data_IF_764458046030
#
_entry.id   IF_764458046030
#
_cell.length_a   1.000
_cell.length_b   1.000
_cell.length_c   1.000
_cell.angle_alpha   90.00
_cell.angle_beta   90.00
_cell.angle_gamma   90.00
#
_symmetry.space_group_name_H-M   'P 1'
#
loop_
_entity.id
_entity.type
_entity.pdbx_description
1 polymer ?
#
# COMPACT_ATOMS: atom_id res chain seq x y z
N UNK A 1 -19.80 -92.64 -10.80
CA UNK A 1 -19.00 -91.74 -11.26
C UNK A 1 -20.22 -90.64 -11.31
N UNK A 2 -20.40 -89.42 -10.25
CA UNK A 2 -21.39 -88.53 -10.61
C UNK A 2 -20.47 -87.65 -11.00
N UNK A 3 -21.03 -86.62 -12.43
CA UNK A 3 -20.23 -85.84 -12.55
C UNK A 3 -20.52 -84.24 -12.40
N UNK A 4 -20.05 -83.65 -11.71
CA UNK A 4 -20.11 -82.17 -11.10
C UNK A 4 -20.11 -81.28 -12.12
N UNK A 5 -20.65 -80.79 -12.80
CA UNK A 5 -20.48 -79.30 -14.09
C UNK A 5 -20.88 -77.97 -13.02
N UNK A 6 -19.94 -77.64 -12.78
CA UNK A 6 -19.83 -76.01 -12.33
C UNK A 6 -20.12 -75.07 -14.15
N UNK A 7 -21.08 -74.31 -14.14
CA UNK A 7 -21.32 -73.45 -14.57
C UNK A 7 -20.81 -72.52 -14.51
N UNK A 8 -19.79 -72.00 -15.45
CA UNK A 8 -19.19 -70.67 -15.30
C UNK A 8 -20.30 -69.69 -16.02
N UNK A 9 -20.77 -68.87 -14.67
CA UNK A 9 -21.49 -67.29 -15.50
C UNK A 9 -20.80 -66.63 -16.00
N UNK A 10 -21.15 -66.62 -17.81
CA UNK A 10 -20.48 -65.61 -18.50
C UNK A 10 -20.79 -64.36 -17.86
N UNK A 11 -20.03 -63.51 -17.61
CA UNK A 11 -19.88 -62.17 -17.23
C UNK A 11 -19.55 -61.33 -18.50
N UNK A 12 -20.73 -60.72 -19.46
CA UNK A 12 -20.41 -60.24 -20.53
C UNK A 12 -19.50 -58.90 -20.47
N UNK A 13 -18.28 -58.90 -20.68
CA UNK A 13 -17.29 -58.11 -20.44
C UNK A 13 -17.65 -57.32 -21.92
N UNK A 14 -18.47 -55.68 -21.17
CA UNK A 14 -19.12 -54.35 -22.05
C UNK A 14 -17.92 -53.76 -22.63
N UNK A 15 -17.79 -54.20 -23.85
CA UNK A 15 -16.90 -53.28 -24.42
C UNK A 15 -16.68 -51.65 -24.81
N UNK A 16 -16.18 -50.69 -24.37
CA UNK A 16 -15.97 -49.94 -24.57
C UNK A 16 -15.46 -49.24 -26.27
N UNK A 17 -16.93 -48.36 -26.68
CA UNK A 17 -16.91 -47.94 -28.25
C UNK A 17 -16.15 -46.77 -28.04
N UNK A 18 -15.05 -46.66 -29.26
CA UNK A 18 -14.32 -45.29 -29.43
C UNK A 18 -15.67 -43.88 -29.31
N UNK A 19 -16.19 -44.01 -30.06
CA UNK A 19 -16.93 -42.91 -29.91
C UNK A 19 -17.49 -42.90 -28.84
N UNK A 20 -17.90 -43.84 -27.76
CA UNK A 20 -18.32 -43.23 -26.34
C UNK A 20 -17.22 -42.67 -25.90
N UNK A 21 -16.22 -42.84 -25.95
CA UNK A 21 -15.10 -41.88 -25.17
C UNK A 21 -15.23 -40.65 -25.92
N UNK A 22 -14.96 -40.12 -26.74
CA UNK A 22 -15.06 -39.56 -27.73
C UNK A 22 -16.14 -38.59 -27.37
N UNK A 23 -17.41 -38.76 -27.45
CA UNK A 23 -18.32 -37.95 -26.93
C UNK A 23 -18.06 -37.53 -25.43
N UNK A 24 -17.34 -38.47 -24.19
CA UNK A 24 -17.45 -38.01 -22.94
C UNK A 24 -16.27 -37.18 -22.82
N UNK A 25 -15.44 -37.36 -23.60
CA UNK A 25 -13.86 -36.10 -23.82
C UNK A 25 -14.13 -34.97 -24.18
N UNK A 26 -15.39 -34.84 -25.01
CA UNK A 26 -15.86 -33.84 -25.78
C UNK A 26 -16.69 -33.13 -24.28
N UNK A 27 -17.85 -33.70 -24.12
CA UNK A 27 -18.48 -32.93 -22.83
C UNK A 27 -17.32 -32.39 -21.48
N UNK A 28 -16.23 -33.49 -21.41
CA UNK A 28 -15.65 -32.67 -20.19
C UNK A 28 -14.62 -31.17 -20.80
N UNK A 29 -14.66 -31.09 -21.87
CA UNK A 29 -13.89 -30.51 -22.66
C UNK A 29 -14.46 -28.46 -22.52
N UNK A 30 -15.72 -28.97 -23.23
CA UNK A 30 -16.59 -28.19 -23.09
C UNK A 30 -17.00 -27.63 -21.60
N UNK A 31 -17.33 -28.29 -20.66
CA UNK A 31 -17.78 -27.90 -19.05
C UNK A 31 -16.28 -27.47 -18.80
N UNK A 32 -15.14 -27.97 -19.09
CA UNK A 32 -13.70 -27.19 -18.40
C UNK A 32 -14.16 -25.93 -19.28
N UNK A 33 -14.26 -25.28 -20.14
CA UNK A 33 -14.05 -24.30 -21.25
C UNK A 33 -14.84 -23.47 -20.52
N UNK A 34 -16.18 -23.70 -20.17
CA UNK A 34 -17.31 -23.09 -19.87
C UNK A 34 -16.65 -22.57 -18.32
N UNK A 35 -15.66 -23.73 -17.35
CA UNK A 35 -16.22 -23.26 -16.18
C UNK A 35 -14.60 -22.37 -15.53
N UNK A 36 -13.92 -22.60 -16.42
CA UNK A 36 -12.55 -22.07 -16.38
C UNK A 36 -12.36 -20.55 -15.80
N UNK A 37 -13.02 -19.76 -16.97
CA UNK A 37 -13.09 -18.38 -17.03
C UNK A 37 -13.80 -17.70 -15.78
N UNK A 38 -15.02 -18.44 -15.73
CA UNK A 38 -16.03 -18.40 -14.57
C UNK A 38 -15.12 -18.41 -12.97
N UNK A 39 -14.59 -19.23 -12.83
CA UNK A 39 -13.50 -19.76 -11.70
C UNK A 39 -12.59 -18.50 -11.71
N UNK A 40 -11.99 -18.41 -12.61
CA UNK A 40 -11.37 -16.96 -12.34
C UNK A 40 -11.62 -16.18 -12.36
N UNK A 41 -12.75 -15.28 -12.74
CA UNK A 41 -13.35 -14.25 -12.58
C UNK A 41 -14.25 -13.94 -10.93
N UNK A 42 -14.51 -15.59 -10.29
CA UNK A 42 -14.61 -15.52 -8.75
C UNK A 42 -13.30 -15.50 -8.09
N UNK A 43 -12.43 -16.03 -8.24
CA UNK A 43 -11.07 -16.02 -7.69
C UNK A 43 -11.06 -14.46 -7.49
N UNK A 44 -10.74 -13.81 -8.72
CA UNK A 44 -10.66 -12.13 -8.30
C UNK A 44 -11.29 -11.51 -8.24
N UNK A 45 -13.09 -11.80 -8.04
CA UNK A 45 -13.47 -10.71 -7.12
C UNK A 45 -13.50 -11.30 -5.58
N UNK A 46 -13.21 -12.29 -4.93
CA UNK A 46 -12.64 -12.85 -3.64
C UNK A 46 -11.17 -12.02 -3.44
N UNK A 47 -10.82 -12.24 -4.39
CA UNK A 47 -8.97 -11.01 -4.00
C UNK A 47 -9.46 -9.64 -3.57
N UNK A 48 -10.56 -9.09 -4.59
CA UNK A 48 -10.51 -7.51 -4.86
C UNK A 48 -11.50 -7.68 -3.28
N UNK A 49 -12.36 -8.59 -3.14
CA UNK A 49 -12.72 -8.67 -1.49
C UNK A 49 -12.21 -8.39 -0.50
N UNK A 50 -11.08 -9.63 -0.75
CA UNK A 50 -9.85 -8.91 0.53
C UNK A 50 -8.88 -8.05 0.58
N UNK A 51 -8.58 -7.31 -0.62
CA UNK A 51 -8.27 -6.04 -0.65
C UNK A 51 -8.88 -4.75 0.35
N UNK A 52 -10.15 -4.89 -0.03
CA UNK A 52 -11.00 -4.16 0.54
C UNK A 52 -11.06 -4.35 1.85
N UNK A 53 -11.31 -5.67 2.30
CA UNK A 53 -11.45 -5.57 4.01
C UNK A 53 -9.72 -5.67 4.61
N UNK A 54 -8.80 -5.63 3.83
CA UNK A 54 -7.35 -5.38 4.39
C UNK A 54 -7.26 -4.00 4.88
N UNK A 55 -7.74 -3.06 3.77
CA UNK A 55 -7.87 -1.36 3.75
C UNK A 55 -9.25 -0.77 5.31
N UNK A 56 -10.09 -1.69 5.08
CA UNK A 56 -11.15 -1.78 6.09
C UNK A 56 -10.55 -1.88 7.29
N UNK A 57 -9.50 -2.90 7.90
CA UNK A 57 -8.99 -3.35 8.91
C UNK A 57 -8.22 -2.17 9.14
N UNK A 58 -6.98 -1.69 7.95
CA UNK A 58 -6.11 -0.97 8.63
C UNK A 58 -7.28 0.57 8.46
N UNK A 59 -8.41 0.85 8.37
CA UNK A 59 -8.88 2.27 8.74
C UNK A 59 -9.69 1.84 10.34
N UNK A 60 -9.75 0.78 10.83
CA UNK A 60 -10.14 0.28 11.97
C UNK A 60 -8.94 0.49 12.67
N UNK A 61 -7.62 -0.12 12.58
CA UNK A 61 -6.65 0.75 13.30
C UNK A 61 -6.44 1.65 13.59
N UNK A 62 -6.35 2.59 12.09
CA UNK A 62 -6.52 4.20 12.05
C UNK A 62 -7.17 5.05 13.24
N UNK A 63 -8.43 4.27 12.88
CA UNK A 63 -9.11 4.71 14.60
C UNK A 63 -9.31 4.32 15.77
N UNK A 64 -8.48 3.16 16.38
CA UNK A 64 -8.38 2.78 17.41
C UNK A 64 -7.21 3.84 17.78
N UNK A 65 -6.40 4.00 16.91
CA UNK A 65 -5.06 4.45 16.83
C UNK A 65 -5.74 6.02 17.56
N UNK A 66 -6.08 6.60 16.99
CA UNK A 66 -7.02 7.77 17.16
C UNK A 66 -7.79 7.78 18.38
N UNK A 67 -8.17 6.93 18.83
CA UNK A 67 -9.09 6.87 20.19
C UNK A 67 -8.08 6.88 21.13
N UNK A 68 -7.17 6.10 21.23
CA UNK A 68 -6.04 5.99 21.98
C UNK A 68 -5.07 7.36 21.89
N UNK A 69 -4.75 7.83 20.94
CA UNK A 69 -3.62 8.88 20.91
C UNK A 69 -4.54 10.18 20.95
N UNK A 70 -5.21 10.56 20.48
CA UNK A 70 -6.06 11.92 20.21
C UNK A 70 -5.59 12.31 18.59
N UNK A 71 -5.11 11.46 18.14
CA UNK A 71 -4.62 12.08 16.99
C UNK A 71 -4.27 10.72 15.83
N UNK A 72 -4.71 10.88 14.57
CA UNK A 72 -3.85 9.62 13.57
C UNK A 72 -2.38 9.57 13.84
N UNK A 73 -1.67 8.83 13.46
CA UNK A 73 -0.56 8.46 13.62
C UNK A 73 0.33 9.05 12.25
N UNK A 74 1.37 9.61 13.15
CA UNK A 74 2.23 10.61 11.93
C UNK A 74 2.85 9.48 11.01
N UNK A 75 2.95 9.97 9.73
CA UNK A 75 3.06 9.43 8.70
C UNK A 75 4.32 9.07 8.86
N UNK A 76 5.35 9.79 9.14
CA UNK A 76 6.66 9.76 9.57
C UNK A 76 7.32 10.42 10.21
N UNK A 77 8.25 10.56 11.54
CA UNK A 77 8.73 11.59 12.07
C UNK A 77 10.02 12.69 11.03
N UNK A 78 9.89 13.92 11.16
CA UNK A 78 10.61 14.91 10.95
C UNK A 78 12.35 14.62 11.39
N UNK A 79 13.06 14.65 10.94
CA UNK A 79 14.14 14.37 11.47
C UNK A 79 14.77 15.48 12.43
N UNK A 80 14.36 16.82 11.78
CA UNK A 80 15.25 18.40 12.59
C UNK A 80 14.15 18.34 14.16
N UNK A 81 12.66 17.48 14.28
CA UNK A 81 12.58 17.45 15.62
C UNK A 81 12.67 16.38 16.61
N UNK A 82 14.09 15.73 16.29
CA UNK A 82 14.95 15.07 16.94
C UNK A 82 15.64 16.18 18.36
N UNK A 83 15.23 15.59 19.56
CA UNK A 83 16.59 16.12 20.36
C UNK A 83 18.06 16.84 20.02
N UNK A 84 17.75 18.50 20.31
CA UNK A 84 19.40 19.25 19.72
C UNK A 84 20.50 18.29 19.67
N UNK A 85 20.71 17.26 21.06
CA UNK A 85 21.76 16.51 21.16
C UNK A 85 22.26 15.37 19.88
N UNK A 86 21.02 15.15 19.15
CA UNK A 86 21.02 14.33 18.04
C UNK A 86 21.28 15.31 16.68
N UNK A 87 21.45 16.82 16.60
CA UNK A 87 21.91 17.48 15.42
C UNK A 87 23.34 16.94 14.90
N UNK A 88 23.98 16.78 15.60
CA UNK A 88 25.22 16.46 15.10
C UNK A 88 25.41 14.49 14.56
N UNK A 89 24.30 14.12 15.20
CA UNK A 89 24.16 12.63 14.31
C UNK A 89 23.76 12.83 12.62
N UNK A 90 24.44 12.52 11.48
CA UNK A 90 23.89 12.41 10.08
C UNK A 90 22.32 11.27 9.85
N UNK A 91 22.56 10.72 11.06
CA UNK A 91 21.71 9.68 10.41
C UNK A 91 20.77 9.62 11.28
N UNK A 92 19.05 9.71 10.78
CA UNK A 92 17.99 9.68 11.58
C UNK A 92 17.02 8.48 11.04
N UNK A 93 16.93 7.58 11.81
CA UNK A 93 15.82 6.47 12.00
C UNK A 93 14.75 7.60 12.40
N UNK A 94 13.50 6.74 11.84
CA UNK A 94 11.95 6.77 12.03
C UNK A 94 11.06 6.20 11.23
N UNK A 95 9.98 5.79 12.36
CA UNK A 95 9.20 4.66 12.33
C UNK A 95 7.98 5.49 11.56
N UNK A 96 7.53 4.80 10.74
CA UNK A 96 6.09 5.12 9.79
C UNK A 96 4.80 4.93 10.59
N UNK A 97 4.00 5.39 10.13
CA UNK A 97 2.52 5.02 10.12
C UNK A 97 2.08 4.02 10.60
N UNK A 98 2.60 2.79 9.39
CA UNK A 98 2.41 1.34 9.15
C UNK A 98 3.06 0.36 10.76
N UNK A 99 4.18 0.60 11.02
CA UNK A 99 4.86 0.30 12.31
C UNK A 99 4.01 0.80 13.83
N UNK A 100 3.30 2.25 13.50
CA UNK A 100 2.30 2.52 14.98
C UNK A 100 1.35 1.52 15.05
N UNK A 101 0.58 1.36 13.93
CA UNK A 101 -0.25 0.68 14.08
C UNK A 101 -0.64 -0.92 14.23
N UNK A 102 0.89 -1.37 14.57
CA UNK A 102 0.78 -2.75 14.60
C UNK A 102 0.31 -3.55 16.42
N UNK A 103 0.12 -2.23 17.46
CA UNK A 103 -1.01 -3.16 18.60
C UNK A 103 -2.26 -3.03 18.14
N UNK A 104 -2.64 -2.22 16.90
CA UNK A 104 -3.95 -2.43 16.71
C UNK A 104 -4.36 -3.34 15.66
N UNK A 105 -3.01 -3.60 15.12
CA UNK A 105 -3.02 -4.50 13.73
C UNK A 105 -2.68 -6.49 14.36
N UNK A 106 -2.90 -6.69 15.87
CA UNK A 106 -2.84 -7.50 16.22
C UNK A 106 -1.17 -8.33 16.87
N UNK A 107 -0.85 -7.20 16.14
CA UNK A 107 0.92 -7.19 16.03
C UNK A 107 1.81 -6.75 17.39
N UNK A 108 1.13 -6.73 18.67
CA UNK A 108 1.73 -6.21 19.73
C UNK A 108 3.32 -7.14 19.97
N UNK A 109 3.60 -8.53 19.93
CA UNK A 109 4.55 -8.97 19.97
C UNK A 109 5.99 -8.63 18.98
N UNK A 110 5.11 -8.14 17.81
CA UNK A 110 6.33 -7.50 17.03
C UNK A 110 6.78 -5.69 17.77
N UNK A 111 5.70 -5.50 18.19
CA UNK A 111 5.86 -3.93 18.16
C UNK A 111 6.53 -3.73 19.67
N UNK A 112 6.34 -4.57 20.60
CA UNK A 112 6.99 -4.59 22.03
C UNK A 112 8.75 -4.73 21.35
N UNK A 113 9.34 -5.94 20.54
CA UNK A 113 10.48 -6.36 20.30
C UNK A 113 11.16 -5.40 19.34
N UNK A 114 10.81 -4.92 18.20
CA UNK A 114 11.18 -3.63 17.96
C UNK A 114 11.30 -2.20 19.14
N UNK A 115 9.95 -2.23 20.20
CA UNK A 115 10.39 -1.17 20.74
C UNK A 115 10.28 0.37 20.17
N UNK A 116 8.79 0.62 19.21
CA UNK A 116 9.19 1.53 18.36
C UNK A 116 8.80 2.99 19.61
N UNK A 117 8.29 3.16 20.46
CA UNK A 117 8.10 4.26 21.35
C UNK A 117 9.37 4.57 22.03
N UNK A 118 10.43 4.00 22.11
CA UNK A 118 11.63 3.99 22.77
C UNK A 118 13.09 4.10 22.25
N UNK A 119 12.78 3.48 20.95
CA UNK A 119 14.16 3.67 20.00
C UNK A 119 13.90 4.23 18.60
N UNK A 120 14.74 4.96 18.40
CA UNK A 120 14.66 5.40 16.71
C UNK A 120 14.98 3.86 15.61
N UNK A 121 14.28 3.64 14.91
CA UNK A 121 14.28 3.05 13.45
C UNK A 121 15.51 2.27 13.44
N UNK A 122 16.69 3.56 13.06
CA UNK A 122 18.40 2.84 12.87
C UNK A 122 18.69 2.11 13.61
N UNK A 123 17.79 2.08 15.23
CA UNK A 123 19.00 1.20 16.21
C UNK A 123 18.16 -0.38 16.19
N UNK A 124 17.41 -0.22 15.65
CA UNK A 124 16.83 -1.90 15.36
C UNK A 124 17.17 -2.43 13.81
N UNK A 125 18.43 -2.00 13.28
CA UNK A 125 18.89 -2.46 11.82
C UNK A 125 19.86 -3.81 12.26
N UNK A 126 20.04 -4.05 13.13
CA UNK A 126 20.19 -5.62 13.65
C UNK A 126 19.27 -6.64 13.88
N UNK A 127 17.94 -6.04 14.19
CA UNK A 127 16.53 -6.57 14.02
C UNK A 127 16.11 -7.33 12.61
N UNK A 128 16.82 -7.36 11.66
CA UNK A 128 16.49 -7.05 9.73
C UNK A 128 15.56 -8.34 10.17
N UNK A 129 14.89 -9.37 10.49
CA UNK A 129 14.09 -10.38 10.14
C UNK A 129 12.63 -9.84 10.73
N UNK A 130 12.73 -9.09 11.78
CA UNK A 130 11.61 -8.37 11.96
C UNK A 130 10.81 -7.19 10.73
N UNK A 131 12.29 -6.51 10.53
CA UNK A 131 12.11 -5.17 9.56
C UNK A 131 11.74 -5.87 7.93
N UNK A 132 12.10 -7.05 7.68
CA UNK A 132 11.96 -7.81 6.52
C UNK A 132 10.53 -8.33 6.00
N UNK A 133 9.99 -8.58 7.64
CA UNK A 133 8.78 -9.45 7.88
C UNK A 133 7.28 -8.85 7.09
N UNK A 134 6.81 -9.38 6.00
CA UNK A 134 5.61 -9.10 5.57
C UNK A 134 4.39 -9.82 6.71
N UNK A 135 3.22 -8.56 6.35
CA UNK A 135 1.68 -8.64 6.88
C UNK A 135 1.08 -8.85 6.19
N UNK A 136 0.01 -9.96 6.22
CA UNK A 136 -1.00 -10.19 5.43
C UNK A 136 -2.05 -9.17 4.88
N UNK A 137 -2.52 -8.51 6.13
CA UNK A 137 -3.38 -6.81 6.13
C UNK A 137 -2.75 -5.75 5.28
N UNK A 138 -1.58 -5.79 5.24
CA UNK A 138 -0.65 -4.78 4.21
C UNK A 138 -0.37 -5.58 2.91
N UNK A 139 -0.90 -6.47 2.45
CA UNK A 139 -0.78 -7.58 1.24
C UNK A 139 -1.54 -7.25 0.72
N UNK A 140 -2.09 -7.04 -0.68
CA UNK A 140 -3.28 -6.96 -1.79
C UNK A 140 -2.85 -8.54 -2.86
N UNK A 141 -3.57 -9.83 -2.10
CA UNK A 141 -3.72 -10.79 -2.86
C UNK A 141 -3.62 -10.87 -4.53
N UNK A 142 -4.04 -9.67 -4.73
CA UNK A 142 -4.38 -9.84 -6.50
C UNK A 142 -2.65 -9.43 -6.99
N UNK A 143 -2.16 -8.96 -6.19
CA UNK A 143 -0.89 -8.05 -6.39
C UNK A 143 0.76 -9.52 -6.29
N UNK A 144 1.38 -9.74 -7.61
CA UNK A 144 2.28 -10.07 -7.23
C UNK A 144 3.84 -10.04 -6.49
N UNK A 145 3.45 -9.00 -5.54
CA UNK A 145 4.46 -8.20 -5.17
C UNK A 145 5.49 -9.15 -4.58
N UNK A 146 6.70 -9.08 -4.53
CA UNK A 146 7.68 -9.80 -3.34
C UNK A 146 7.11 -9.30 -1.45
N UNK A 147 7.58 -10.26 -1.19
CA UNK A 147 7.65 -10.03 0.41
C UNK A 147 8.09 -8.61 1.15
N UNK A 148 9.55 -8.81 0.77
CA UNK A 148 10.79 -8.12 0.70
C UNK A 148 10.56 -7.33 -0.04
N UNK A 149 10.77 -5.80 0.17
CA UNK A 149 10.89 -5.05 -1.06
C UNK A 149 12.29 -4.87 -1.46
N UNK A 150 12.89 -5.39 -2.46
CA UNK A 150 14.47 -5.31 -2.62
C UNK A 150 14.60 -3.74 -3.30
N UNK A 151 13.64 -3.11 -3.80
CA UNK A 151 13.61 -1.83 -4.67
C UNK A 151 13.81 -0.59 -3.33
N UNK A 152 13.00 -0.54 -2.38
CA UNK A 152 12.92 0.61 -1.25
C UNK A 152 13.48 -0.23 -0.24
N UNK A 153 14.80 0.54 -0.10
CA UNK A 153 15.73 0.27 0.51
C UNK A 153 16.10 1.60 1.84
N UNK A 154 17.09 1.42 2.66
CA UNK A 154 17.49 2.01 3.32
C UNK A 154 18.77 1.65 4.04
N UNK A 155 20.10 3.01 3.79
CA UNK A 155 21.42 2.57 4.31
C UNK A 155 21.18 2.73 6.01
N UNK A 156 22.32 1.96 6.71
CA UNK A 156 22.62 1.59 8.01
C UNK A 156 23.81 2.81 8.40
N UNK A 157 24.42 3.61 7.45
CA UNK A 157 25.08 5.04 7.36
C UNK A 157 25.28 5.68 6.31
N UNK A 158 25.42 7.04 6.22
CA UNK A 158 25.22 7.93 5.81
C UNK A 158 27.14 7.77 5.34
N UNK A 159 26.93 8.55 3.81
CA UNK A 159 28.76 9.04 3.78
C UNK A 159 29.54 8.02 2.96
N UNK A 160 28.80 6.34 2.88
CA UNK A 160 29.49 4.87 2.12
C UNK A 160 29.97 4.43 3.16
N UNK A 161 29.58 2.87 3.17
CA UNK A 161 30.19 2.41 4.12
C UNK A 161 29.15 1.59 5.47
N UNK A 162 27.54 1.82 4.91
CA UNK A 162 26.39 1.22 5.54
C UNK A 162 26.28 -0.21 4.34
N UNK A 163 25.54 -0.94 5.16
CA UNK A 163 24.79 -1.85 4.67
C UNK A 163 23.40 -1.41 4.49
N UNK A 164 22.93 -1.88 3.00
CA UNK A 164 21.54 -1.49 2.46
C UNK A 164 20.53 -2.59 3.18
N UNK A 165 19.45 -2.29 3.55
CA UNK A 165 18.63 -2.95 4.33
C UNK A 165 17.06 -3.02 3.57
N UNK A 166 16.33 -3.97 3.14
CA UNK A 166 15.22 -4.13 2.38
C UNK A 166 14.39 -4.10 3.46
N UNK A 167 13.16 -3.31 3.22
CA UNK A 167 11.82 -3.32 4.00
C UNK A 167 10.75 -4.26 3.47
N UNK A 168 9.86 -4.97 4.65
CA UNK A 168 8.90 -5.63 4.04
C UNK A 168 8.00 -5.06 3.21
N UNK A 169 7.26 -5.11 2.11
CA UNK A 169 6.38 -4.98 0.94
C UNK A 169 5.25 -4.28 1.87
N UNK A 170 4.66 -3.32 1.40
CA UNK A 170 2.91 -3.19 1.58
C UNK A 170 2.13 -2.13 0.38
N UNK A 171 1.22 -2.72 -0.05
CA UNK A 171 0.35 -2.55 -0.91
C UNK A 171 -0.52 -1.24 -0.96
N UNK A 172 -0.30 -0.90 0.72
CA UNK A 172 -0.90 0.24 1.03
C UNK A 172 -0.31 1.32 1.31
N UNK A 173 -0.82 2.62 0.98
CA UNK A 173 0.29 3.86 1.30
C UNK A 173 -0.48 4.90 2.06
N UNK A 174 0.21 5.57 2.80
CA UNK A 174 -0.56 7.03 3.69
C UNK A 174 -0.72 7.73 2.76
N UNK A 175 -1.76 8.62 2.91
CA UNK A 175 -2.32 9.67 1.89
C UNK A 175 -1.39 11.19 2.56
N UNK A 176 -0.42 11.41 1.88
CA UNK A 176 0.81 12.87 2.22
C UNK A 176 0.30 13.78 1.84
N UNK A 177 -0.23 14.10 0.61
CA UNK A 177 -0.41 15.13 -0.09
C UNK A 177 -0.96 15.56 -1.24
N UNK A 178 -1.61 16.33 -2.03
CA UNK A 178 -1.96 16.34 -2.91
C UNK A 178 -1.28 17.03 -4.14
N UNK A 179 -0.36 17.31 -3.94
CA UNK A 179 0.46 17.85 -5.28
C UNK A 179 2.10 17.37 -4.75
N UNK A 180 3.03 17.46 -5.60
CA UNK A 180 4.03 16.89 -5.44
C UNK A 180 5.19 18.22 -5.08
N UNK A 181 4.55 19.23 -5.55
CA UNK A 181 5.49 20.54 -5.51
C UNK A 181 6.25 21.18 -4.66
N UNK A 182 5.59 20.21 -3.44
CA UNK A 182 6.34 20.34 -1.97
C UNK A 182 6.99 19.07 -1.28
N UNK A 183 6.89 18.01 -2.05
CA UNK A 183 7.66 17.00 -2.09
C UNK A 183 9.24 17.01 -2.41
N UNK A 184 9.46 17.84 -3.39
CA UNK A 184 10.34 17.87 -4.56
C UNK A 184 11.35 18.57 -4.92
N UNK A 185 11.05 19.79 -4.01
CA UNK A 185 12.28 21.15 -4.49
C UNK A 185 13.56 20.16 -3.53
N UNK A 186 14.42 19.86 -4.68
CA UNK A 186 16.13 19.50 -4.46
C UNK A 186 16.58 21.11 -3.21
N UNK A 187 16.53 21.09 -2.08
CA UNK A 187 16.63 22.49 -1.24
C UNK A 187 15.51 23.08 -0.53
N UNK A 188 14.39 21.57 -1.16
CA UNK A 188 12.92 22.78 -0.54
C UNK A 188 12.81 21.72 0.62
N UNK A 189 13.11 22.24 2.22
CA UNK A 189 12.81 21.68 2.99
C UNK A 189 10.88 20.98 3.08
N UNK A 190 11.40 19.76 3.43
CA UNK A 190 10.08 18.89 3.33
C UNK A 190 9.45 19.98 4.32
N UNK A 191 8.04 20.43 3.64
CA UNK A 191 7.91 21.84 4.99
C UNK A 191 7.19 21.76 6.31
N UNK A 192 8.28 21.77 6.94
CA UNK A 192 7.72 22.04 8.12
C UNK A 192 6.93 22.80 8.78
N UNK A 193 6.34 24.00 8.18
CA UNK A 193 5.06 25.04 7.98
C UNK A 193 4.12 24.55 7.82
N UNK A 194 3.63 23.51 7.71
CA UNK A 194 2.57 22.71 7.47
C UNK A 194 1.72 22.98 6.47
N UNK A 195 2.35 22.64 5.46
CA UNK A 195 1.68 22.99 3.83
C UNK A 195 1.62 21.46 3.34
N UNK A 196 1.48 20.68 4.21
CA UNK A 196 1.29 19.16 3.74
C UNK A 196 -0.47 19.02 4.38
N UNK A 197 -1.02 18.47 3.28
CA UNK A 197 -2.91 18.55 2.96
C UNK A 197 -3.18 17.16 2.94
N UNK A 198 -2.47 16.15 2.82
CA UNK A 198 -2.98 14.50 3.48
C UNK A 198 -3.15 14.55 4.83
N UNK A 199 -3.68 13.02 5.00
CA UNK A 199 -4.26 12.87 6.78
C UNK A 199 -2.97 12.27 7.46
N UNK A 200 -1.71 11.48 6.83
CA UNK A 200 -1.20 11.08 6.82
C UNK A 200 0.39 11.41 6.52
N UNK A 201 0.82 12.26 7.10
CA UNK A 201 1.68 13.52 7.13
C UNK A 201 3.24 13.36 7.92
N UNK A 202 4.19 14.09 8.20
CA UNK A 202 5.32 14.53 8.63
C UNK A 202 5.03 15.33 10.38
N UNK A 203 5.53 14.56 11.06
CA UNK A 203 5.64 14.96 12.54
C UNK A 203 4.15 15.40 13.15
N UNK A 204 2.99 15.88 12.34
CA UNK A 204 1.92 16.13 12.66
C UNK A 204 0.96 15.14 13.03
N UNK A 205 0.35 14.92 13.95
CA UNK A 205 -0.39 14.11 13.60
C UNK A 205 -1.91 14.71 13.69
N UNK A 206 -2.89 14.51 12.56
CA UNK A 206 -4.07 15.12 11.95
C UNK A 206 -4.87 14.50 13.26
N UNK A 207 -5.95 15.71 13.62
CA UNK A 207 -7.17 15.20 14.36
C UNK A 207 -8.44 14.75 13.51
N UNK A 208 -8.96 14.22 13.57
CA UNK A 208 -10.37 13.92 12.73
C UNK A 208 -10.54 15.24 12.70
N UNK A 209 -11.14 16.34 13.62
CA UNK A 209 -11.03 17.70 13.48
C UNK A 209 -10.62 18.69 12.66
N UNK A 210 -9.74 18.27 12.45
CA UNK A 210 -8.58 18.80 11.35
C UNK A 210 -9.32 18.73 10.02
N UNK A 211 -9.56 17.96 9.24
CA UNK A 211 -10.22 17.65 8.47
C UNK A 211 -11.65 18.18 8.01
N UNK A 212 -11.82 19.40 7.70
CA UNK A 212 -12.59 20.45 7.11
C UNK A 212 -13.64 20.06 5.90
N UNK A 213 -12.88 19.16 5.22
CA UNK A 213 -13.48 18.60 3.85
C UNK A 213 -14.16 17.87 4.04
N UNK A 214 -14.16 17.01 5.00
CA UNK A 214 -15.56 15.91 5.69
C UNK A 214 -14.78 14.92 5.34
N UNK A 215 -14.09 14.10 6.94
CA UNK A 215 -13.74 12.33 6.90
C UNK A 215 -14.28 11.38 5.71
N UNK A 216 -15.49 11.50 5.18
CA UNK A 216 -15.99 10.71 4.49
C UNK A 216 -15.24 11.20 2.71
N UNK A 217 -15.06 12.16 2.36
CA UNK A 217 -14.13 12.92 0.96
C UNK A 217 -13.10 13.39 1.38
N UNK A 218 -11.92 12.31 2.04
CA UNK A 218 -10.83 12.79 2.33
C UNK A 218 -10.03 11.40 2.45
N UNK A 219 -9.05 10.98 1.64
CA UNK A 219 -8.48 9.71 1.42
C UNK A 219 -7.60 9.53 2.70
N UNK A 220 -7.76 8.23 3.26
CA UNK A 220 -6.09 8.52 4.00
C UNK A 220 -5.33 7.34 4.08
N UNK A 221 -5.80 6.25 3.04
CA UNK A 221 -4.80 5.18 2.75
C UNK A 221 -5.54 4.83 1.49
N UNK A 222 -4.09 4.60 0.32
CA UNK A 222 -4.69 3.71 -1.02
C UNK A 222 -3.81 2.79 -1.60
N UNK A 223 -4.36 1.78 -1.91
CA UNK A 223 -3.84 1.11 -2.87
C UNK A 223 -2.35 1.55 -3.74
N UNK A 224 -1.35 0.57 -4.09
CA UNK A 224 -0.01 0.85 -5.00
C UNK A 224 0.43 -0.49 -5.03
N UNK A 225 0.41 -0.98 -5.87
CA UNK A 225 1.07 -2.17 -6.60
C UNK A 225 2.43 -1.99 -6.87
N UNK A 226 2.47 -3.38 -7.21
CA UNK A 226 4.19 -3.58 -7.54
C UNK A 226 4.59 -3.37 -8.53
N UNK A 227 3.76 -4.08 -9.99
CA UNK A 227 3.94 -3.09 -10.97
C UNK A 227 3.12 -2.60 -11.25
N UNK A 228 3.21 -1.56 -12.40
CA UNK A 228 1.63 -0.81 -13.00
C UNK A 228 1.35 -1.68 -14.64
N UNK A 229 0.14 -1.43 -15.21
CA UNK A 229 -0.48 -2.40 -16.02
C UNK A 229 0.15 -2.08 -17.13
N UNK A 230 1.42 -1.34 -17.48
CA UNK A 230 1.67 -1.80 -18.81
C UNK A 230 3.11 -2.14 -18.44
N UNK A 231 3.39 -2.87 -17.31
CA UNK A 231 4.42 -3.75 -16.87
C UNK A 231 5.72 -3.43 -16.41
N UNK A 232 5.61 -1.90 -15.63
CA UNK A 232 6.66 -1.22 -15.55
C UNK A 232 6.54 -1.61 -13.68
N UNK A 233 7.82 -1.85 -13.13
CA UNK A 233 7.99 -1.96 -11.78
C UNK A 233 7.90 -0.71 -11.30
N UNK A 234 6.45 -0.31 -10.30
CA UNK A 234 6.56 0.77 -9.37
C UNK A 234 7.50 0.37 -7.70
N UNK A 235 7.76 -1.04 -7.65
CA UNK A 235 8.04 -1.18 -6.53
C UNK A 235 7.28 -0.88 -5.20
N UNK A 236 6.09 -0.76 -5.05
CA UNK A 236 4.97 -1.10 -4.41
C UNK A 236 5.02 -0.01 -3.24
N UNK A 237 4.96 0.02 -2.10
CA UNK A 237 5.27 1.05 -0.76
C UNK A 237 5.77 -0.44 0.39
N UNK A 238 6.02 0.40 1.46
CA UNK A 238 7.08 -0.79 2.47
C UNK A 238 6.05 -0.03 3.93
N UNK A 239 6.61 -1.05 5.22
CA UNK A 239 5.29 -1.24 6.21
C UNK A 239 6.36 0.01 7.64
N UNK A 240 7.59 -0.77 8.01
CA UNK A 240 8.20 -0.12 9.05
C UNK A 240 8.51 0.78 9.68
N UNK A 241 9.30 1.76 8.28
CA UNK A 241 10.31 2.83 8.46
C UNK A 241 11.32 3.25 7.81
N UNK A 242 11.96 3.91 7.84
CA UNK A 242 13.12 4.74 7.33
C UNK A 242 14.29 5.31 8.08
N UNK A 243 15.26 5.73 6.79
CA UNK A 243 16.47 7.02 7.18
C UNK A 243 16.00 8.16 6.64
N UNK A 244 16.48 9.53 7.02
CA UNK A 244 16.60 10.21 6.18
C UNK A 244 17.86 10.93 6.92
N UNK A 245 19.02 11.47 6.14
CA UNK A 245 20.17 12.05 6.52
C UNK A 245 19.87 14.09 6.54
N UNK A 246 20.80 14.47 7.67
CA UNK A 246 20.44 15.75 8.01
C UNK A 246 22.01 16.74 7.47
N UNK A 247 21.94 18.12 7.30
CA UNK A 247 22.60 19.06 7.52
C UNK A 247 22.48 19.88 7.88
N UNK A 248 22.50 19.78 9.57
CA UNK A 248 22.18 20.80 10.02
C UNK A 248 20.60 20.54 10.44
N UNK A 249 19.54 21.69 10.62
CA UNK A 249 18.03 21.31 10.23
C UNK A 249 17.68 21.21 9.32
N UNK A 250 18.25 20.59 8.22
CA UNK A 250 17.70 20.12 6.78
C UNK A 250 17.84 19.16 6.38
N UNK A 251 16.85 18.55 6.35
CA UNK A 251 16.69 17.08 5.52
C UNK A 251 17.42 16.84 4.11
N UNK A 252 18.73 16.57 3.95
CA UNK A 252 18.91 16.31 2.52
C UNK A 252 18.41 15.18 1.78
N UNK A 253 18.19 14.17 2.29
CA UNK A 253 18.06 12.81 1.72
C UNK A 253 17.09 12.34 2.64
N UNK A 254 15.95 11.69 2.08
CA UNK A 254 15.15 10.41 2.72
C UNK A 254 15.20 8.83 1.73
N UNK A 255 15.89 8.11 2.16
CA UNK A 255 15.81 6.53 1.47
C UNK A 255 14.71 6.29 1.02
N UNK A 256 14.49 4.99 0.00
CA UNK A 256 13.83 5.18 -0.44
C UNK A 256 12.44 4.22 0.37
N UNK A 257 13.03 3.40 0.94
CA UNK A 257 12.06 3.05 1.96
C UNK A 257 11.30 4.01 2.65
N UNK A 258 11.31 5.45 2.86
CA UNK A 258 10.67 6.09 3.72
C UNK A 258 10.02 6.98 2.85
N UNK A 259 10.25 7.24 1.65
CA UNK A 259 8.93 7.63 0.79
C UNK A 259 8.13 6.99 0.16
N UNK A 260 8.62 5.81 -0.15
CA UNK A 260 7.23 4.87 -0.28
C UNK A 260 6.43 4.38 0.48
N UNK A 261 6.17 4.89 2.10
CA UNK A 261 5.01 5.04 3.13
C UNK A 261 4.38 5.71 3.02
N UNK A 262 4.76 6.27 1.55
CA UNK A 262 3.53 7.46 1.25
C UNK A 262 2.53 7.29 -0.24
N UNK A 263 1.54 8.19 -0.63
CA UNK A 263 1.16 8.48 -1.66
C UNK A 263 0.28 9.55 -1.57
N UNK A 264 0.63 10.28 -2.76
CA UNK A 264 0.36 11.39 -3.05
C UNK A 264 -0.68 11.80 -4.14
N UNK A 265 -1.60 12.87 -4.62
CA UNK A 265 -2.26 13.19 -5.47
C UNK A 265 -1.82 13.38 -6.26
N UNK A 266 -0.72 13.49 -7.37
CA UNK A 266 0.13 14.19 -7.91
C UNK A 266 -0.67 14.61 -9.61
N UNK A 267 -0.07 15.31 -10.31
CA UNK A 267 -0.40 15.32 -11.97
C UNK A 267 -0.43 14.22 -12.67
N UNK A 268 -0.82 13.05 -11.53
CA UNK A 268 -1.29 11.90 -12.29
C UNK A 268 -2.20 11.49 -11.35
N UNK A 269 -3.23 10.85 -12.85
CA UNK A 269 -4.43 9.59 -12.69
C UNK A 269 -4.23 8.86 -12.47
N UNK A 270 -5.32 8.34 -11.24
CA UNK A 270 -4.94 6.50 -11.04
C UNK A 270 -4.90 5.55 -12.00
N UNK A 271 -4.30 4.96 -11.66
CA UNK A 271 -3.36 3.34 -12.50
C UNK A 271 -2.57 3.87 -13.79
N UNK A 272 -1.80 4.58 -13.63
CA UNK A 272 -1.26 5.39 -14.56
C UNK A 272 -0.13 4.50 -15.29
N UNK A 273 0.35 4.79 -16.63
CA UNK A 273 1.24 4.23 -16.86
C UNK A 273 2.40 5.09 -16.54
N UNK A 274 3.76 4.30 -17.11
CA UNK A 274 5.14 4.81 -16.90
C UNK A 274 4.75 6.04 -17.67
N UNK A 275 4.71 6.13 -19.19
CA UNK A 275 4.28 7.05 -20.13
C UNK A 275 3.54 8.04 -19.99
N UNK A 276 2.82 7.76 -19.09
CA UNK A 276 1.75 8.86 -18.62
C UNK A 276 2.15 9.52 -17.16
N UNK A 277 2.79 9.06 -16.69
CA UNK A 277 2.96 9.36 -15.23
C UNK A 277 4.80 9.60 -14.86
N UNK A 278 5.55 9.27 -15.89
CA UNK A 278 7.34 9.74 -15.90
C UNK A 278 7.81 9.12 -15.01
N UNK A 279 8.34 9.94 -13.57
CA UNK A 279 8.93 9.76 -12.26
C UNK A 279 7.82 10.09 -11.26
N UNK A 280 6.73 10.29 -11.68
CA UNK A 280 5.85 10.17 -10.03
C UNK A 280 4.82 9.10 -9.87
N UNK A 281 4.75 7.92 -10.73
CA UNK A 281 3.97 6.87 -11.22
C UNK A 281 4.31 5.78 -9.28
N UNK A 282 5.37 6.40 -9.31
CA UNK A 282 5.78 5.66 -7.57
C UNK A 282 5.56 6.18 -6.54
N UNK A 283 4.81 7.57 -6.72
CA UNK A 283 4.15 8.41 -5.47
C UNK A 283 2.93 8.20 -6.10
N UNK A 284 2.14 7.91 -6.61
CA UNK A 284 0.75 8.18 -6.54
C UNK A 284 0.21 6.69 -6.68
N UNK A 285 -1.01 6.72 -6.98
CA UNK A 285 -2.10 5.81 -6.77
C UNK A 285 -2.21 4.67 -7.75
N UNK A 286 -2.32 3.26 -7.31
CA UNK A 286 -2.38 2.23 -8.48
C UNK A 286 -2.47 0.93 -7.78
N UNK A 287 -3.72 0.19 -8.84
CA UNK A 287 -4.18 -1.13 -8.13
C UNK A 287 -4.10 -2.30 -9.33
N UNK A 288 -3.52 -3.80 -8.61
CA UNK A 288 -3.65 -4.49 -9.63
C UNK A 288 -5.16 -4.80 -10.13
N UNK A 289 -5.97 -4.41 -9.37
CA UNK A 289 -7.56 -4.43 -9.84
C UNK A 289 -8.10 -3.28 -10.92
N UNK A 290 -8.61 -3.90 -12.63
CA UNK A 290 -9.22 -3.11 -13.49
C UNK A 290 -10.21 -2.36 -12.85
N UNK A 291 -10.04 -0.69 -13.91
CA UNK A 291 -11.06 0.02 -13.60
C UNK A 291 -11.09 1.12 -12.60
N UNK A 292 -10.33 0.87 -11.53
CA UNK A 292 -9.83 1.81 -10.50
C UNK A 292 -8.97 1.36 -9.56
N UNK A 293 -9.28 2.20 -8.20
CA UNK A 293 -8.17 2.00 -6.52
C UNK A 293 -8.80 1.80 -5.86
N UNK A 294 -8.97 1.41 -4.84
CA UNK A 294 -9.38 0.93 -3.17
C UNK A 294 -8.79 2.18 -2.29
N UNK A 295 -9.48 3.30 -1.67
CA UNK A 295 -8.99 3.55 -0.81
C UNK A 295 -9.97 2.92 0.38
N UNK A 296 -8.98 3.75 1.63
CA UNK A 296 -9.94 3.72 3.00
C UNK A 296 -10.19 5.37 2.83
N UNK A 297 -10.93 5.62 3.62
CA UNK A 297 -11.27 7.22 3.89
C UNK A 297 -10.90 7.48 5.18
N UNK A 298 -10.61 8.69 5.48
CA UNK A 298 -10.53 9.23 6.78
C UNK A 298 -11.59 8.94 7.96
N UNK A 299 -12.53 8.45 7.77
CA UNK A 299 -14.11 8.46 8.64
C UNK A 299 -13.88 6.18 8.27
N UNK A 300 -12.76 5.79 7.92
CA UNK A 300 -12.63 4.30 7.97
C UNK A 300 -13.37 3.61 6.88
N UNK A 301 -14.56 3.96 6.06
CA UNK A 301 -15.50 3.58 5.16
C UNK A 301 -14.20 3.38 4.05
N UNK A 302 -14.69 2.81 2.98
CA UNK A 302 -13.55 2.06 1.97
C UNK A 302 -14.70 2.29 0.57
N UNK A 303 -14.05 3.35 -0.42
CA UNK A 303 -14.20 3.53 -1.96
C UNK A 303 -13.65 3.05 -2.70
N UNK A 304 -14.31 2.36 -4.12
CA UNK A 304 -13.16 2.26 -5.05
C UNK A 304 -13.56 3.25 -6.30
N UNK A 305 -12.15 3.93 -6.36
CA UNK A 305 -12.83 5.45 -7.44
C UNK A 305 -11.86 5.01 -8.82
N UNK A 306 -12.60 5.48 -9.32
CA UNK A 306 -12.58 4.71 -10.86
C UNK A 306 -11.66 5.93 -11.60
N UNK A 307 -10.55 5.26 -12.22
CA UNK A 307 -9.47 5.67 -13.12
C UNK A 307 -9.95 6.55 -13.80
N UNK A 308 -11.03 7.01 -14.20
CA UNK A 308 -11.70 8.03 -14.85
C UNK A 308 -12.19 9.32 -14.30
N UNK A 309 -11.68 9.67 -12.65
CA UNK A 309 -11.50 10.61 -11.76
C UNK A 309 -10.97 11.96 -12.44
N UNK A 310 -11.43 12.86 -12.35
CA UNK A 310 -10.83 14.20 -12.68
C UNK A 310 -9.77 14.31 -12.02
N UNK A 311 -8.93 14.65 -13.09
CA UNK A 311 -7.55 15.02 -11.85
C UNK A 311 -6.67 16.20 -13.10
N UNK A 312 -5.96 16.85 -12.36
CA UNK A 312 -4.65 17.69 -12.82
C UNK A 312 -3.87 17.57 -13.25
N UNK A 313 -3.21 18.04 -14.28
CA UNK A 313 -1.61 17.47 -14.72
C UNK A 313 -0.86 19.03 -14.04
N UNK A 314 -1.68 19.61 -13.49
CA UNK A 314 -0.54 21.05 -12.97
C UNK A 314 -0.29 20.74 -11.95
N UNK A 315 1.00 21.18 -11.33
CA UNK A 315 2.02 20.99 -10.54
C UNK A 315 1.77 22.06 -9.71
N UNK A 316 1.41 23.27 -9.51
CA UNK A 316 0.63 24.71 -8.91
C UNK A 316 -0.53 24.48 -7.94
N UNK A 317 -0.57 23.86 -7.33
CA UNK A 317 -1.53 22.88 -6.76
C UNK A 317 -2.63 23.47 -5.61
N UNK A 318 -2.08 25.17 -5.38
CA UNK A 318 -3.45 25.50 -4.38
C UNK A 318 -4.54 25.94 -5.18
N UNK A 319 -5.75 24.87 -4.89
CA UNK A 319 -6.92 25.50 -5.13
C UNK A 319 -7.98 25.90 -6.24
N UNK A 320 -7.17 26.56 -7.36
CA UNK A 320 -7.87 27.19 -8.45
C UNK A 320 -7.98 25.91 -9.89
N UNK A 321 -7.47 24.99 -9.65
CA UNK A 321 -6.83 24.07 -10.51
C UNK A 321 -7.11 22.57 -10.35
N UNK A 322 -7.25 22.63 -8.82
CA UNK A 322 -7.03 21.12 -8.55
C UNK A 322 -8.68 20.25 -8.94
N UNK A 323 -8.11 18.83 -9.30
CA UNK A 323 -9.20 18.36 -10.00
C UNK A 323 -9.73 17.36 -9.04
N UNK A 324 -10.86 16.53 -9.05
CA UNK A 324 -11.60 15.67 -7.72
C UNK A 324 -10.58 15.19 -7.39
N UNK A 325 -9.98 14.21 -7.36
CA UNK A 325 -8.76 13.42 -7.03
C UNK A 325 -7.94 14.18 -6.50
N UNK A 326 -7.65 15.72 -6.46
CA UNK A 326 -6.16 16.24 -5.86
C UNK A 326 -7.37 16.71 -4.23
N UNK A 327 -8.83 16.67 -4.64
CA UNK A 327 -9.43 17.60 -3.16
C UNK A 327 -9.75 16.12 -2.12
N UNK A 328 -10.04 14.72 -3.22
CA UNK A 328 -10.15 13.59 -2.31
C UNK A 328 -8.90 13.90 -1.10
N UNK A 329 -7.55 14.22 -1.78
CA UNK A 329 -5.84 13.96 -0.94
C UNK A 329 -6.13 14.94 -0.37
N UNK A 330 -6.76 15.99 -0.40
CA UNK A 330 -6.76 17.45 0.63
C UNK A 330 -7.57 17.61 2.15
N UNK A 331 -7.08 17.38 3.17
CA UNK A 331 -7.74 17.43 3.98
C UNK A 331 -8.71 18.95 4.86
N UNK A 332 -8.29 19.91 4.03
CA UNK A 332 -8.68 21.24 4.38
C UNK A 332 -8.53 22.37 2.93
N UNK A 333 -8.77 22.36 1.91
CA UNK A 333 -8.79 22.84 0.78
C UNK A 333 -10.05 23.62 0.24
N UNK A 334 -11.42 23.18 1.51
CA UNK A 334 -12.55 24.21 1.87
C UNK A 334 -13.47 23.53 0.58
N UNK A 335 -13.29 22.82 -0.15
CA UNK A 335 -14.12 22.42 -1.25
C UNK A 335 -14.68 20.70 -1.03
N UNK A 336 -15.61 20.84 -0.46
CA UNK A 336 -16.42 19.45 -0.53
C UNK A 336 -16.99 18.96 -1.93
N UNK A 337 -16.23 17.82 -2.04
CA UNK A 337 -16.20 16.34 -3.15
C UNK A 337 -17.87 16.00 -3.04
N UNK A 338 -18.55 16.11 -3.60
CA UNK A 338 -19.91 15.58 -3.58
C UNK A 338 -19.70 13.96 -3.84
N UNK A 339 -21.15 13.46 -3.94
CA UNK A 339 -20.77 12.18 -4.65
C UNK A 339 -20.31 11.93 -6.40
N UNK A 340 -19.05 10.88 -5.90
CA UNK A 340 -18.76 10.94 -7.46
C UNK A 340 -18.84 9.20 -8.18
#
# INVERSE_FOLDING_TARGET
>A
MVNNRRTIKDSGRRGFTLIELLVVIAIIAILIALLLPAVQQAREAARRSQCKNNLKQLGIALHNYHDANGMFPIGMVNPTSVPANHRNDPDVGFWSWGARLLPFLEQQALYERLNINNVHFLSRVADRDDIERGLDVFRCPSDEAPEVNSGRTFNTASGGGGTTISVATSNYVGNFDDTRQYANAEGAKLDTNGNQDGVLVYSVGIKVTDISDGSSNTIAIGERAWALKDGTIAEAGTIYGARSVLEGNNIIQTDSAGSSVFGLASRCGLNPTAATCSQDYDWTYHSAHAGGVHFAMADGSVQFIGENIDFSTSLDGRNANSGVFQRLANRRDGNTVGAF
#
